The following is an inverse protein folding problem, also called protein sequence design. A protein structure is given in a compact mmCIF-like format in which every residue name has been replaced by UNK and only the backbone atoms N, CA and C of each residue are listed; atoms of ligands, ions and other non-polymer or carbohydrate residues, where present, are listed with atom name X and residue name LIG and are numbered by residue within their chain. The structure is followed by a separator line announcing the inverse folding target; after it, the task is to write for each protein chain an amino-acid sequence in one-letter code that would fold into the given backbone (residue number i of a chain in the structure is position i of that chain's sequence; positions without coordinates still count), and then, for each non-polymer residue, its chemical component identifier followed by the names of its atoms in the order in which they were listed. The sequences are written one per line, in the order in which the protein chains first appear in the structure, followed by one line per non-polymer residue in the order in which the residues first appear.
data_IF_397057395493
#
_entry.id   IF_397057395493
#
_cell.length_a   1.000
_cell.length_b   1.000
_cell.length_c   1.000
_cell.angle_alpha   90.00
_cell.angle_beta   90.00
_cell.angle_gamma   90.00
#
_symmetry.space_group_name_H-M   'P 1'
#
loop_
_entity.id
_entity.type
_entity.pdbx_description
1 polymer ?
#
# COMPACT_ATOMS: atom_id res chain seq x y z
N UNK A 1 -3.90 15.16 12.05
CA UNK A 1 -2.38 15.22 10.99
C UNK A 1 -1.28 14.51 11.80
N UNK A 2 -0.58 13.87 10.89
CA UNK A 2 0.42 12.65 11.93
C UNK A 2 -0.28 11.05 11.90
N UNK A 3 -1.63 10.84 11.84
CA UNK A 3 -2.35 9.86 12.32
C UNK A 3 -1.71 8.61 11.40
N UNK A 4 -2.01 7.41 11.73
CA UNK A 4 -2.53 6.15 10.22
C UNK A 4 -3.59 5.90 10.54
N UNK A 5 -4.44 5.47 9.42
CA UNK A 5 -5.77 5.50 9.32
C UNK A 5 -5.63 3.35 8.72
N UNK A 6 -6.17 2.54 9.53
CA UNK A 6 -5.92 1.20 8.91
C UNK A 6 -7.39 0.81 9.01
N UNK A 7 -7.65 0.20 7.75
CA UNK A 7 -9.21 -0.51 7.92
C UNK A 7 -9.55 -1.71 8.24
N UNK A 8 -10.45 -1.49 9.06
CA UNK A 8 -10.55 -2.79 10.01
C UNK A 8 -11.47 -3.99 9.00
N UNK A 9 -12.00 -3.69 7.82
CA UNK A 9 -12.78 -4.35 7.31
C UNK A 9 -11.53 -5.09 6.05
N UNK A 10 -11.37 -6.53 5.84
CA UNK A 10 -11.07 -7.25 5.29
C UNK A 10 -9.52 -6.61 5.18
N UNK A 11 -9.02 -7.08 6.34
CA UNK A 11 -7.84 -7.41 6.17
C UNK A 11 -6.95 -7.98 5.17
N UNK A 12 -6.98 -8.59 4.60
CA UNK A 12 -6.36 -8.74 3.16
C UNK A 12 -6.40 -7.97 2.07
N UNK A 13 -7.21 -7.08 2.36
CA UNK A 13 -6.61 -5.89 0.60
C UNK A 13 -5.75 -5.01 1.33
N UNK A 14 -5.25 -5.43 2.57
CA UNK A 14 -3.82 -4.20 3.34
C UNK A 14 -4.14 -2.93 2.80
N UNK A 15 -5.16 -2.05 3.77
CA UNK A 15 -5.39 -0.92 3.44
C UNK A 15 -4.79 0.10 4.80
N UNK A 16 -3.87 0.91 4.20
CA UNK A 16 -3.41 1.78 5.53
C UNK A 16 -3.36 3.49 4.79
N UNK A 17 -3.92 4.37 5.27
CA UNK A 17 -3.24 5.86 4.68
C UNK A 17 -2.92 6.76 5.50
N UNK A 18 -1.86 7.46 5.26
CA UNK A 18 -1.10 8.24 5.82
C UNK A 18 -1.98 9.74 5.60
N UNK A 19 -2.75 10.69 5.98
CA UNK A 19 -3.23 11.51 6.04
C UNK A 19 -2.35 12.62 6.18
N UNK A 20 -2.50 13.63 5.77
CA UNK A 20 -1.24 14.69 5.91
C UNK A 20 -2.27 16.17 6.37
N UNK A 21 -3.79 15.83 6.29
CA UNK A 21 -4.65 16.71 7.23
C UNK A 21 -5.28 16.29 8.16
N UNK A 22 -6.02 17.22 8.83
CA UNK A 22 -6.96 16.99 9.68
C UNK A 22 -8.40 16.53 9.14
N UNK A 23 -9.20 15.81 10.05
CA UNK A 23 -10.96 15.94 9.67
C UNK A 23 -11.25 14.08 10.27
N UNK A 24 -12.28 13.88 10.16
CA UNK A 24 -12.97 12.72 10.63
C UNK A 24 -12.90 11.44 9.55
N UNK A 25 -12.36 10.05 10.26
CA UNK A 25 -12.45 9.25 9.24
C UNK A 25 -13.46 7.97 9.49
N UNK A 26 -13.87 7.01 8.25
CA UNK A 26 -15.03 6.41 8.78
C UNK A 26 -15.27 5.74 9.78
N UNK A 27 -16.11 5.60 10.68
CA UNK A 27 -16.56 4.24 11.74
C UNK A 27 -15.24 2.67 11.37
N UNK A 28 -15.62 2.73 9.91
CA UNK A 28 -14.48 1.19 9.75
C UNK A 28 -13.07 1.57 9.63
N UNK A 29 -12.78 2.46 10.38
CA UNK A 29 -11.30 2.81 10.25
C UNK A 29 -10.33 2.84 11.96
N UNK A 30 -9.41 2.35 12.10
CA UNK A 30 -8.85 2.70 13.28
C UNK A 30 -7.83 3.38 12.90
N UNK A 31 -8.31 5.21 13.39
CA UNK A 31 -7.05 6.41 13.60
C UNK A 31 -5.87 5.54 14.83
N UNK A 32 -4.68 5.65 14.62
CA UNK A 32 -3.55 5.27 15.20
C UNK A 32 -2.75 6.23 15.25
N UNK A 33 -2.24 6.16 16.42
CA UNK A 33 -1.01 7.65 16.74
C UNK A 33 0.21 6.55 17.09
N UNK A 34 1.16 7.33 16.13
CA UNK A 34 2.04 6.33 16.86
C UNK A 34 3.09 7.00 17.56
N UNK A 35 3.71 6.39 19.05
CA UNK A 35 4.87 6.62 19.66
C UNK A 35 5.89 6.99 18.49
N UNK A 36 6.20 8.35 18.38
CA UNK A 36 7.02 8.71 17.69
C UNK A 36 8.44 8.21 18.39
N UNK A 37 8.78 8.42 19.44
CA UNK A 37 10.16 8.14 20.59
C UNK A 37 10.75 6.49 19.83
N UNK A 38 9.51 5.97 19.77
CA UNK A 38 10.45 4.23 19.53
C UNK A 38 9.92 3.78 17.72
N UNK A 39 8.64 4.09 17.14
CA UNK A 39 8.80 4.19 16.11
C UNK A 39 8.51 5.05 15.34
N UNK A 40 8.66 5.01 14.06
CA UNK A 40 8.54 6.27 12.73
C UNK A 40 7.17 5.67 12.29
N UNK A 41 6.64 7.00 11.96
CA UNK A 41 4.81 7.08 11.16
C UNK A 41 5.22 6.16 9.71
N UNK A 42 6.11 6.02 8.90
CA UNK A 42 6.03 5.23 7.71
C UNK A 42 6.58 4.11 8.16
N UNK A 43 7.19 3.46 9.16
CA UNK A 43 7.70 2.32 9.39
C UNK A 43 6.59 1.39 9.96
N UNK A 44 5.57 2.31 10.57
CA UNK A 44 4.22 1.66 11.60
C UNK A 44 3.47 1.05 10.12
N UNK A 45 3.38 2.26 8.97
CA UNK A 45 2.68 2.14 8.32
C UNK A 45 2.93 0.68 7.14
N UNK A 46 4.14 0.32 6.81
CA UNK A 46 5.15 -0.58 6.39
C UNK A 46 4.38 -1.67 7.22
N UNK A 47 4.60 -1.75 8.47
CA UNK A 47 4.75 -2.57 9.30
C UNK A 47 2.97 -3.15 9.23
N UNK A 48 2.37 -2.49 9.38
CA UNK A 48 0.77 -3.00 9.16
C UNK A 48 -0.08 -3.46 7.81
N UNK A 49 0.76 -2.89 6.49
CA UNK A 49 0.72 -3.75 5.36
C UNK A 49 1.63 -4.64 5.13
N UNK A 50 2.71 -5.03 5.78
CA UNK A 50 3.25 -6.15 6.06
C UNK A 50 2.67 -7.64 6.25
N UNK A 51 2.93 -8.75 5.49
CA UNK A 51 2.50 -10.50 5.45
C UNK A 51 2.24 -10.79 7.03
N UNK A 52 3.37 -10.30 7.75
CA UNK A 52 3.32 -11.17 9.12
C UNK A 52 1.43 -10.45 9.94
N UNK A 53 1.54 -9.16 9.99
CA UNK A 53 0.80 -8.40 10.39
C UNK A 53 -1.04 -8.72 9.44
N UNK A 54 -0.90 -8.65 7.96
CA UNK A 54 -1.83 -9.11 7.25
C UNK A 54 -2.10 -10.78 7.97
N UNK A 55 -1.88 -11.22 7.97
CA UNK A 55 -1.77 -12.61 8.48
C UNK A 55 -2.34 -12.98 9.84
N UNK A 56 -1.79 -12.26 10.47
CA UNK A 56 -2.41 -12.54 11.81
C UNK A 56 -3.94 -11.24 12.19
N UNK A 57 -3.95 -10.76 11.14
CA UNK A 57 -5.19 -9.68 11.47
C UNK A 57 -6.61 -10.51 10.53
N UNK A 58 -5.92 -11.56 9.41
CA UNK A 58 -7.11 -12.21 8.69
C UNK A 58 -7.44 -13.35 9.87
N UNK A 59 -6.32 -14.24 10.31
CA UNK A 59 -6.25 -15.22 11.25
C UNK A 59 -7.25 -15.14 12.25
N UNK A 60 -6.92 -13.36 13.00
CA UNK A 60 -7.95 -13.31 13.97
C UNK A 60 -9.26 -12.01 13.70
N UNK A 61 -9.91 -12.22 12.28
CA UNK A 61 -10.99 -11.53 11.88
C UNK A 61 -11.96 -12.46 12.05
N UNK A 62 -12.88 -12.02 12.60
CA UNK A 62 -14.18 -12.60 13.05
C UNK A 62 -15.59 -12.62 11.38
N UNK A 63 -16.57 -13.74 11.21
CA UNK A 63 -17.36 -13.72 9.90
C UNK A 63 -16.46 -14.13 8.80
N UNK A 64 -17.31 -15.12 8.32
CA UNK A 64 -16.65 -15.44 6.43
C UNK A 64 -16.98 -14.35 5.68
N UNK A 65 -17.84 -13.68 5.70
CA UNK A 65 -18.42 -12.45 4.68
C UNK A 65 -18.42 -11.03 4.32
N UNK A 66 -17.31 -11.02 6.07
CA UNK A 66 -17.34 -9.35 6.12
C UNK A 66 -16.08 -9.54 7.19
N UNK A 67 -14.64 -9.92 6.80
CA UNK A 67 -13.87 -10.48 8.00
C UNK A 67 -13.54 -9.26 8.74
N UNK A 68 -13.97 -9.02 10.19
CA UNK A 68 -13.33 -7.69 10.99
C UNK A 68 -12.33 -8.77 12.11
N UNK A 69 -11.00 -7.24 12.22
CA UNK A 69 -10.43 -7.45 13.62
C UNK A 69 -11.15 -6.27 14.05
N UNK A 70 -10.86 -6.84 15.42
CA UNK A 70 -11.69 -5.87 16.26
C UNK A 70 -10.09 -5.02 17.34
N UNK A 71 -10.44 -4.29 18.27
CA UNK A 71 -8.98 -3.14 18.52
C UNK A 71 -8.54 -3.90 19.16
N UNK A 72 -9.06 -4.03 20.31
CA UNK A 72 -8.13 -5.32 21.36
C UNK A 72 -7.40 -6.41 20.65
N UNK A 73 -7.65 -7.41 19.72
CA UNK A 73 -6.89 -8.27 18.88
C UNK A 73 -5.76 -7.18 18.33
N UNK A 74 -6.53 -6.64 17.40
CA UNK A 74 -5.08 -5.73 16.80
C UNK A 74 -4.14 -5.00 17.56
N UNK A 75 -4.65 -4.37 18.61
CA UNK A 75 -3.39 -3.62 19.37
C UNK A 75 -2.53 -4.73 20.55
N UNK A 76 -3.20 -6.14 20.19
CA UNK A 76 -2.29 -7.60 20.83
C UNK A 76 -1.70 -7.71 20.03
N UNK A 77 -0.80 -7.29 18.93
CA UNK A 77 -0.47 -7.56 18.09
C UNK A 77 1.70 -7.23 18.31
N UNK A 78 1.77 -8.40 18.16
CA UNK A 78 3.47 -7.82 18.48
C UNK A 78 3.93 -8.23 17.22
N UNK A 79 5.62 -7.32 17.45
CA UNK A 79 6.59 -7.42 16.24
C UNK A 79 7.79 -7.24 16.63
N UNK A 80 9.09 -7.19 16.07
CA UNK A 80 9.97 -7.16 15.98
C UNK A 80 10.12 -5.36 16.29
N UNK A 81 10.75 -4.35 16.61
CA UNK A 81 10.67 -2.89 16.56
C UNK A 81 12.47 -2.45 16.14
N UNK A 82 13.07 -2.54 15.57
CA UNK A 82 14.03 -2.34 14.95
C UNK A 82 14.82 -0.43 15.68
N UNK A 83 15.84 -0.26 15.69
CA UNK A 83 16.10 1.32 16.28
C UNK A 83 15.51 2.18 14.64
N UNK A 84 15.52 3.71 15.16
CA UNK A 84 14.70 4.70 14.06
C UNK A 84 15.61 4.51 13.38
N UNK A 85 16.73 4.49 13.29
CA UNK A 85 17.52 4.69 12.07
C UNK A 85 17.69 3.25 11.18
N UNK A 86 18.07 2.05 11.83
CA UNK A 86 17.00 1.10 10.73
C UNK A 86 15.94 1.14 10.17
N UNK A 87 14.50 1.55 11.12
CA UNK A 87 13.48 1.79 10.30
C UNK A 87 13.59 2.65 8.94
N UNK A 88 14.47 3.57 9.71
CA UNK A 88 14.20 4.73 8.43
C UNK A 88 14.67 4.09 6.59
N UNK A 89 15.82 3.72 7.64
CA UNK A 89 16.78 2.84 6.61
C UNK A 89 16.06 1.74 5.60
N UNK A 90 15.10 1.03 6.12
CA UNK A 90 13.53 0.21 5.91
C UNK A 90 12.80 0.95 4.89
N UNK A 91 12.62 2.05 5.46
CA UNK A 91 11.16 3.03 4.70
C UNK A 91 12.25 3.21 3.40
N UNK A 92 13.67 4.14 3.29
CA UNK A 92 14.56 4.15 1.98
C UNK A 92 14.17 3.24 0.87
N UNK A 93 14.82 1.76 1.59
CA UNK A 93 14.68 0.94 0.69
C UNK A 93 13.23 0.77 -0.07
N UNK A 94 11.96 0.54 0.83
CA UNK A 94 10.97 -0.05 0.26
C UNK A 94 10.34 1.87 -0.64
N UNK A 95 10.96 2.54 -0.80
CA UNK A 95 10.61 3.36 -1.30
C UNK A 95 10.93 3.74 -2.57
N UNK A 96 12.87 3.30 -2.40
CA UNK A 96 13.50 3.37 -3.35
C UNK A 96 12.89 2.58 -4.51
N UNK A 97 12.12 0.82 -3.82
CA UNK A 97 12.13 0.02 -4.68
C UNK A 97 10.93 0.83 -5.48
N UNK A 98 10.15 0.84 -4.58
CA UNK A 98 8.40 1.19 -5.24
C UNK A 98 8.64 2.10 -6.40
N UNK A 99 9.47 2.95 -5.81
CA UNK A 99 9.61 4.41 -7.51
C UNK A 99 10.21 3.69 -8.64
N UNK A 100 11.06 2.63 -8.83
CA UNK A 100 11.63 1.62 -9.72
C UNK A 100 10.22 1.24 -9.97
N UNK A 101 9.52 0.61 -9.30
CA UNK A 101 8.14 -0.54 -9.87
C UNK A 101 7.28 0.25 -10.71
N UNK A 102 6.80 1.38 -10.04
CA UNK A 102 5.85 2.70 -10.65
C UNK A 102 6.38 2.94 -11.91
N UNK A 103 8.24 3.23 -12.04
CA UNK A 103 8.35 3.63 -13.41
C UNK A 103 8.52 2.78 -14.72
N UNK A 104 8.67 1.54 -14.17
CA UNK A 104 8.62 0.14 -15.28
C UNK A 104 7.56 0.29 -15.51
N UNK A 105 5.66 0.48 -14.49
CA UNK A 105 4.98 0.08 -15.23
C UNK A 105 4.20 1.21 -15.80
N UNK A 106 4.90 2.80 -15.88
CA UNK A 106 4.69 3.48 -16.97
C UNK A 106 5.14 3.50 -18.19
N UNK A 107 6.79 3.06 -17.94
CA UNK A 107 6.79 2.90 -18.88
C UNK A 107 6.38 1.54 -20.02
N UNK A 108 6.00 0.61 -19.20
CA UNK A 108 5.09 -0.29 -19.87
C UNK A 108 3.75 0.08 -20.63
N UNK A 109 3.21 1.23 -19.88
CA UNK A 109 2.10 1.23 -20.10
C UNK A 109 1.87 2.04 -21.53
N UNK A 110 3.40 2.96 -21.31
CA UNK A 110 3.56 3.99 -22.65
C UNK A 110 4.15 3.21 -24.06
N UNK A 111 5.11 1.83 -23.58
CA UNK A 111 5.13 1.61 -24.65
C UNK A 111 3.89 0.72 -24.94
N UNK A 112 2.83 0.02 -24.82
CA UNK A 112 1.86 -0.56 -25.20
C UNK A 112 1.00 0.01 -26.20
N UNK A 113 0.78 1.47 -25.51
CA UNK A 113 0.02 2.68 -26.65
C UNK A 113 0.88 3.04 -27.47
N UNK A 114 2.04 2.85 -28.09
CA UNK A 114 2.92 3.65 -28.68
C UNK A 114 2.56 2.05 -30.03
N UNK A 115 2.63 0.72 -29.32
CA UNK A 115 2.61 0.19 -30.03
C UNK A 115 1.27 -0.63 -30.63
N UNK A 116 0.03 0.10 -29.93
CA UNK A 116 -1.37 -0.05 -30.78
C UNK A 116 -1.73 1.27 -31.94
N UNK A 117 -0.60 2.68 -31.29
CA UNK A 117 -0.66 3.39 -32.77
C UNK A 117 0.00 2.91 -33.68
N UNK A 118 1.48 2.23 -33.69
CA UNK A 118 2.29 1.67 -34.38
C UNK A 118 1.37 0.80 -35.31
N UNK A 119 0.76 -0.14 -34.68
CA UNK A 119 0.07 -1.34 -35.34
C UNK A 119 -1.27 -0.56 -36.00
N UNK A 120 -1.96 0.56 -35.99
CA UNK A 120 -2.94 0.76 -36.64
C UNK A 120 -2.93 2.00 -37.66
N UNK A 121 -1.21 2.22 -37.35
CA UNK A 121 -0.19 3.39 -38.77
C UNK A 121 0.04 2.54 -40.06
N UNK A 122 0.32 1.37 -39.83
CA UNK A 122 0.88 0.37 -40.67
C UNK A 122 0.17 -0.27 -41.21
N UNK A 123 -1.27 -0.70 -40.77
CA UNK A 123 -2.50 -1.15 -41.36
C UNK A 123 -2.99 -0.28 -42.01
N UNK A 124 -3.49 1.02 -41.57
CA UNK A 124 -3.70 2.18 -42.39
C UNK A 124 -2.77 2.54 -43.52
N UNK A 125 -1.31 2.42 -43.53
CA UNK A 125 -0.55 2.02 -44.89
C UNK A 125 -0.55 1.19 -45.74
N UNK A 126 -1.05 0.16 -45.06
CA UNK A 126 -1.05 -1.07 -46.27
C UNK A 126 -2.60 -1.31 -46.54
N UNK A 127 -3.50 -0.90 -46.34
CA UNK A 127 -4.82 -0.80 -47.17
C UNK A 127 -4.87 0.68 -48.21
N UNK A 128 -3.82 1.11 -47.62
CA UNK A 128 -3.10 2.52 -49.13
C UNK A 128 -2.29 1.94 -49.89
N UNK A 129 -1.91 0.71 -50.16
CA UNK A 129 -0.73 0.27 -50.79
C UNK A 129 0.24 1.04 -50.60
N UNK A 130 0.89 2.08 -49.34
CA UNK A 130 1.68 2.72 -49.25
C UNK A 130 2.83 1.67 -48.84
N UNK A 131 2.95 0.02 -49.17
CA UNK A 131 3.50 -0.46 -47.66
C UNK A 131 4.39 -1.17 -49.08
#
# INVERSE_FOLDING_TARGET
EGDILYSKLRPYLRKVALPDFSGLCSADMYPLIPNTDIVTRDFLALALLAPPFTQYAVENSDRNAMPKINRPTMLGYRMKLPSIEVQREIVSKVKQIQTKADKITALQNKAALEMELFQSALLAKAFRGKL
#
